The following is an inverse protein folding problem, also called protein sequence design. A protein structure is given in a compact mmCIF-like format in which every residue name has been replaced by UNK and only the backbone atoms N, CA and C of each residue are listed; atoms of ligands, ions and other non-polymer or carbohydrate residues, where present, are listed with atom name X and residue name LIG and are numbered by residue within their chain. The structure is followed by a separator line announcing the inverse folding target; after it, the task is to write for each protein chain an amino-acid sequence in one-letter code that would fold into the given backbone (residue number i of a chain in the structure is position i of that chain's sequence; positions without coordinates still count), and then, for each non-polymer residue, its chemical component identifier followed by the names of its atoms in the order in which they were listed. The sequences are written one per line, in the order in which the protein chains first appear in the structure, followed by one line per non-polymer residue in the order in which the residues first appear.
data_IF_093431331593
#
_entry.id   IF_093431331593
#
_cell.length_a   1.000
_cell.length_b   1.000
_cell.length_c   1.000
_cell.angle_alpha   90.00
_cell.angle_beta   90.00
_cell.angle_gamma   90.00
#
_symmetry.space_group_name_H-M   'P 1'
#
loop_
_entity.id
_entity.type
_entity.pdbx_description
1 polymer ?
#
# COMPACT_ATOMS: atom_id res chain seq x y z
N UNK A 1 -0.37 0.48 -16.13
CA UNK A 1 1.25 0.84 -16.67
C UNK A 1 1.65 0.00 -17.71
N UNK A 2 1.63 -1.13 -17.85
CA UNK A 2 1.96 -1.73 -19.35
C UNK A 2 1.49 -1.01 -20.66
N UNK A 3 0.33 -0.86 -20.57
CA UNK A 3 -0.52 -0.50 -21.50
C UNK A 3 0.26 0.96 -21.92
N UNK A 4 0.33 1.82 -20.88
CA UNK A 4 1.43 3.02 -21.47
C UNK A 4 2.80 3.04 -21.58
N UNK A 5 3.41 1.67 -21.23
CA UNK A 5 4.97 1.59 -21.66
C UNK A 5 4.45 1.13 -23.47
N UNK A 6 3.84 0.64 -23.59
CA UNK A 6 3.76 -0.14 -24.92
C UNK A 6 2.81 1.12 -26.07
N UNK A 7 1.89 1.57 -25.16
CA UNK A 7 1.22 2.66 -26.27
C UNK A 7 1.88 4.16 -26.29
N UNK A 8 2.58 4.66 -25.00
CA UNK A 8 3.13 5.86 -25.25
C UNK A 8 4.23 5.78 -24.83
N UNK A 9 5.00 4.72 -24.81
CA UNK A 9 6.79 4.62 -24.60
C UNK A 9 7.35 5.57 -23.35
N UNK A 10 6.39 5.57 -22.32
CA UNK A 10 6.90 5.74 -20.91
C UNK A 10 7.38 4.98 -20.08
N UNK A 11 8.38 5.12 -19.02
CA UNK A 11 9.06 4.73 -18.21
C UNK A 11 8.54 5.11 -17.00
N UNK A 12 8.57 4.24 -15.79
CA UNK A 12 8.04 4.47 -14.63
C UNK A 12 8.72 3.96 -13.27
N UNK A 13 8.89 5.39 -12.60
CA UNK A 13 9.64 4.68 -11.73
C UNK A 13 8.50 4.68 -9.90
N UNK A 14 8.31 3.87 -9.23
CA UNK A 14 7.07 3.31 -8.41
C UNK A 14 7.70 3.50 -6.98
N UNK A 15 7.52 4.53 -6.35
CA UNK A 15 7.71 4.78 -4.80
C UNK A 15 6.83 4.20 -3.45
N UNK A 16 5.98 3.81 -2.82
CA UNK A 16 5.43 3.65 -1.93
C UNK A 16 5.87 4.19 -0.45
N UNK A 17 4.79 5.24 -0.19
CA UNK A 17 4.62 5.94 0.97
C UNK A 17 4.08 5.39 2.28
N UNK A 18 4.45 5.99 3.16
CA UNK A 18 3.78 5.02 4.62
C UNK A 18 2.54 6.02 4.79
N UNK A 19 1.60 5.05 5.44
CA UNK A 19 0.41 6.51 6.03
C UNK A 19 -0.46 5.40 6.75
N UNK A 20 -0.88 5.88 7.30
CA UNK A 20 -1.88 5.34 9.06
C UNK A 20 -3.35 5.74 8.93
N UNK A 21 -4.16 4.35 8.47
CA UNK A 21 -5.34 4.44 8.53
C UNK A 21 -5.84 5.02 10.15
N UNK A 22 -5.20 3.95 10.73
CA UNK A 22 -5.54 3.90 12.64
C UNK A 22 -4.29 3.94 13.49
N UNK A 23 -3.26 4.55 13.63
CA UNK A 23 -1.97 4.57 14.80
C UNK A 23 -2.35 3.85 15.96
N UNK A 24 -3.79 3.86 16.39
CA UNK A 24 -3.74 3.31 17.44
C UNK A 24 -4.19 1.88 17.88
N UNK A 25 -4.23 1.03 16.51
CA UNK A 25 -4.12 -0.11 16.89
C UNK A 25 -3.34 -1.06 17.52
N UNK A 26 -3.30 -1.89 18.53
CA UNK A 26 -3.24 -2.65 18.82
C UNK A 26 -1.84 -3.61 18.00
N UNK A 27 -0.82 -3.86 18.76
CA UNK A 27 0.58 -4.58 18.27
C UNK A 27 0.04 -6.15 18.48
N UNK A 28 -0.89 -6.82 19.36
CA UNK A 28 -1.26 -7.91 19.35
C UNK A 28 -2.89 -8.41 18.26
N UNK A 29 -2.37 -7.41 17.47
CA UNK A 29 -3.48 -7.51 17.06
C UNK A 29 -5.12 -7.70 17.10
N UNK A 30 -5.91 -7.34 16.49
CA UNK A 30 -7.58 -7.34 16.68
C UNK A 30 -8.33 -8.24 15.28
N UNK A 31 -9.37 -8.73 15.46
CA UNK A 31 -10.35 -8.88 14.60
C UNK A 31 -10.78 -7.94 14.10
N UNK A 32 -10.44 -8.80 12.45
CA UNK A 32 -10.73 -7.43 11.10
C UNK A 32 -12.07 -7.20 11.64
N UNK A 33 -13.15 -8.26 11.67
CA UNK A 33 -14.48 -8.07 11.38
C UNK A 33 -15.18 -7.46 12.55
N UNK A 34 -14.90 -7.74 13.31
CA UNK A 34 -15.08 -7.07 14.85
C UNK A 34 -15.01 -5.10 14.73
N UNK A 35 -13.77 -4.77 14.65
CA UNK A 35 -13.44 -3.50 13.89
C UNK A 35 -14.05 -2.91 12.99
N UNK A 36 -14.57 -3.68 12.02
CA UNK A 36 -15.23 -3.16 10.95
C UNK A 36 -16.23 -3.23 11.37
N UNK A 37 -17.16 -3.74 11.70
CA UNK A 37 -18.66 -4.17 12.51
C UNK A 37 -18.67 -2.71 13.50
N UNK A 38 -17.99 -2.46 14.40
CA UNK A 38 -17.65 -1.53 15.22
C UNK A 38 -17.35 -0.12 14.48
N UNK A 39 -16.37 0.04 13.44
CA UNK A 39 -16.78 1.26 13.17
C UNK A 39 -17.56 1.77 11.73
N UNK A 40 -18.27 0.73 11.16
CA UNK A 40 -19.03 1.11 10.11
C UNK A 40 -20.73 0.71 10.37
N UNK A 41 -21.05 -0.15 11.03
CA UNK A 41 -21.86 -0.83 12.12
C UNK A 41 -21.80 -2.34 10.76
N UNK A 42 -22.97 -3.14 11.67
CA UNK A 42 -22.90 -4.38 10.99
C UNK A 42 -23.64 -4.69 9.91
N UNK A 43 -25.06 -4.09 9.64
CA UNK A 43 -25.52 -4.34 8.30
C UNK A 43 -24.77 -3.36 7.58
N UNK A 44 -23.93 -2.73 7.51
CA UNK A 44 -23.21 -1.80 6.12
C UNK A 44 -22.24 -2.86 5.94
N UNK A 45 -21.36 -3.41 6.88
CA UNK A 45 -20.30 -4.57 6.71
C UNK A 45 -20.73 -5.83 5.42
N UNK A 46 -22.28 -5.89 6.61
CA UNK A 46 -23.02 -7.46 5.49
C UNK A 46 -23.05 -6.45 4.17
N UNK A 47 -23.19 -5.98 3.77
CA UNK A 47 -23.88 -5.07 2.38
C UNK A 47 -22.34 -5.04 1.85
N UNK A 48 -21.14 -4.59 2.19
CA UNK A 48 -19.88 -4.01 1.90
C UNK A 48 -19.26 -5.73 1.27
N UNK A 49 -19.59 -6.52 2.12
CA UNK A 49 -18.62 -7.91 2.06
C UNK A 49 -18.57 -8.52 0.69
N UNK A 50 -20.07 -8.89 0.28
CA UNK A 50 -20.39 -9.45 -1.36
C UNK A 50 -18.91 -8.53 -2.37
N UNK A 51 -19.65 -7.34 -1.85
CA UNK A 51 -19.15 -6.68 -3.10
C UNK A 51 -17.22 -6.39 -3.21
N UNK A 52 -17.02 -6.46 -1.87
CA UNK A 52 -15.65 -6.13 -2.29
C UNK A 52 -14.49 -7.53 -2.48
N UNK A 53 -15.34 -8.74 -2.24
CA UNK A 53 -15.03 -10.08 -2.65
C UNK A 53 -14.93 -10.01 -4.20
N UNK A 54 -16.41 -9.63 -4.82
CA UNK A 54 -16.12 -9.41 -6.40
C UNK A 54 -15.56 -8.66 -6.92
N UNK A 55 -14.90 -7.65 -6.01
CA UNK A 55 -13.67 -6.87 -6.96
C UNK A 55 -12.52 -6.98 -6.79
N UNK A 56 -12.31 -8.07 -5.58
CA UNK A 56 -10.79 -8.46 -5.56
C UNK A 56 -10.97 -9.84 -6.27
N UNK A 57 -12.11 -10.38 -7.00
CA UNK A 57 -12.18 -11.62 -7.83
C UNK A 57 -12.02 -11.15 -8.91
N UNK A 58 -12.41 -10.08 -9.43
CA UNK A 58 -12.27 -9.74 -11.19
C UNK A 58 -10.97 -9.16 -11.21
N UNK A 59 -10.19 -8.78 -10.03
CA UNK A 59 -8.71 -8.22 -9.90
C UNK A 59 -8.20 -9.73 -9.93
N UNK A 60 -8.35 -10.57 -10.29
CA UNK A 60 -7.59 -12.17 -9.72
C UNK A 60 -7.44 -12.27 -8.59
N UNK A 61 -8.22 -11.78 -7.86
CA UNK A 61 -7.46 -12.49 -6.50
C UNK A 61 -8.84 -13.32 -5.47
N UNK A 62 -8.81 -14.53 -5.85
CA UNK A 62 -10.21 -15.19 -5.39
C UNK A 62 -10.19 -15.24 -4.08
N UNK A 63 -9.01 -15.14 -3.55
CA UNK A 63 -8.80 -15.51 -1.85
C UNK A 63 -8.61 -14.84 -0.89
N UNK A 64 -9.73 -13.68 -1.35
CA UNK A 64 -9.50 -12.25 -0.49
C UNK A 64 -10.67 -12.79 0.59
N UNK A 65 -10.49 -12.03 2.04
CA UNK A 65 -11.07 -12.69 2.89
C UNK A 65 -11.06 -11.62 3.54
N UNK A 66 -12.32 -11.08 4.50
CA UNK A 66 -12.57 -9.99 5.65
C UNK A 66 -12.24 -10.84 6.87
N UNK A 67 -11.70 -12.03 6.86
CA UNK A 67 -11.30 -12.64 7.98
C UNK A 67 -9.97 -11.89 8.69
N UNK A 68 -9.46 -12.48 10.07
CA UNK A 68 -8.14 -12.06 10.07
C UNK A 68 -7.80 -11.27 11.07
N UNK A 69 -6.94 -10.90 11.34
CA UNK A 69 -6.57 -9.99 12.21
C UNK A 69 -5.88 -8.23 11.32
N UNK A 70 -6.51 -7.20 12.08
CA UNK A 70 -5.87 -5.80 12.03
C UNK A 70 -4.40 -5.39 13.07
N UNK A 71 -3.52 -4.77 12.76
CA UNK A 71 -2.88 -4.56 13.73
C UNK A 71 -1.96 -3.36 13.57
N UNK A 72 -1.13 -2.72 14.62
CA UNK A 72 -0.30 -1.48 13.50
C UNK A 72 0.36 -1.99 13.11
N UNK A 73 0.77 -1.25 11.39
CA UNK A 73 1.26 -1.18 10.89
C UNK A 73 2.38 -0.02 10.95
N UNK A 74 2.76 0.30 12.14
CA UNK A 74 4.06 1.26 11.89
C UNK A 74 5.28 -0.14 11.46
N UNK A 75 5.70 -1.37 12.14
CA UNK A 75 6.74 -2.05 12.10
C UNK A 75 6.78 -2.40 10.07
N UNK A 76 5.86 -2.67 9.74
CA UNK A 76 5.62 -2.66 8.28
C UNK A 76 6.08 -1.43 7.67
N UNK A 77 5.36 -0.81 7.64
CA UNK A 77 6.00 0.54 6.99
C UNK A 77 7.64 0.89 7.03
N UNK A 78 8.28 0.23 8.47
CA UNK A 78 9.64 0.71 8.52
C UNK A 78 10.68 -0.22 7.81
N UNK A 79 9.56 -1.75 7.87
CA UNK A 79 10.24 -2.52 6.74
C UNK A 79 10.10 -2.19 5.26
N UNK A 80 9.17 -1.56 4.68
CA UNK A 80 8.73 -0.77 3.74
C UNK A 80 9.75 0.10 3.22
N UNK A 81 10.04 1.13 4.13
CA UNK A 81 11.79 1.87 3.96
C UNK A 81 12.48 1.20 3.84
N UNK A 82 12.98 0.33 4.58
CA UNK A 82 14.22 -0.19 4.39
C UNK A 82 14.15 -1.26 3.02
N UNK A 83 13.36 -1.71 3.03
CA UNK A 83 13.21 -1.80 1.71
C UNK A 83 13.75 -1.27 0.18
N UNK A 84 12.73 -0.19 0.17
CA UNK A 84 12.94 0.92 -0.60
C UNK A 84 14.65 1.11 -0.87
N UNK A 85 15.34 1.46 0.30
CA UNK A 85 16.92 1.82 0.29
C UNK A 85 17.20 0.65 -0.11
N UNK A 86 16.68 -0.47 -0.53
CA UNK A 86 17.69 -1.69 -1.13
C UNK A 86 17.67 -1.84 -2.66
N UNK A 87 15.70 -1.77 -3.32
CA UNK A 87 15.28 -1.30 -4.30
C UNK A 87 14.30 -0.80 -4.59
N UNK A 88 13.61 -0.31 -5.57
CA UNK A 88 12.71 -0.24 -5.56
C UNK A 88 11.33 -1.39 -5.94
N UNK A 89 12.35 -2.25 -7.03
CA UNK A 89 11.75 -3.64 -7.22
C UNK A 89 11.29 -4.78 -5.70
N UNK A 90 12.83 -4.65 -4.93
CA UNK A 90 12.46 -5.43 -3.10
C UNK A 90 11.07 -4.63 -2.66
N UNK A 91 10.98 -2.60 -2.52
CA UNK A 91 9.96 -2.41 -2.21
C UNK A 91 8.65 -2.98 -2.74
N UNK A 92 8.54 -2.90 -3.70
CA UNK A 92 6.82 -2.97 -4.47
C UNK A 92 6.47 -4.67 -3.85
N UNK A 93 7.43 -6.01 -4.51
CA UNK A 93 7.56 -7.03 -3.67
C UNK A 93 7.42 -7.24 -2.33
N UNK A 94 8.01 -6.26 -1.66
CA UNK A 94 7.67 -6.44 -0.65
C UNK A 94 5.90 -6.16 0.15
N UNK A 95 5.52 -4.95 -0.23
CA UNK A 95 4.21 -4.94 -0.49
C UNK A 95 3.04 -5.95 -0.55
N UNK A 96 3.45 -6.39 -2.22
CA UNK A 96 2.62 -7.46 -2.49
C UNK A 96 2.75 -8.88 -1.65
N UNK A 97 3.96 -8.87 -1.22
CA UNK A 97 3.95 -10.50 0.09
C UNK A 97 3.09 -9.04 1.11
N UNK A 98 2.99 -8.10 1.42
CA UNK A 98 2.29 -8.03 2.94
C UNK A 98 0.83 -7.86 2.75
N UNK A 99 0.56 -7.28 1.12
CA UNK A 99 -0.90 -7.31 0.57
C UNK A 99 -1.48 -8.68 0.73
N UNK A 100 -0.66 -9.71 0.45
CA UNK A 100 -1.18 -10.99 0.31
C UNK A 100 -1.51 -11.51 1.65
N UNK A 101 -0.57 -11.10 2.05
CA UNK A 101 -0.26 -12.09 4.29
C UNK A 101 -1.92 -11.26 4.50
N UNK A 102 -2.06 -10.16 4.62
CA UNK A 102 -3.36 -9.14 4.93
C UNK A 102 -4.29 -9.77 4.28
N UNK A 103 -4.82 -9.34 3.27
CA UNK A 103 -5.80 -9.38 2.59
C UNK A 103 -6.57 -11.07 2.53
N UNK A 104 -5.21 -11.71 2.10
CA UNK A 104 -6.16 -13.43 1.53
C UNK A 104 -5.25 -14.47 2.51
N UNK A 105 -4.89 -14.13 3.31
CA UNK A 105 -4.30 -14.67 4.53
C UNK A 105 -4.58 -14.89 5.91
N UNK A 106 -5.56 -13.71 6.34
CA UNK A 106 -5.56 -13.34 7.40
C UNK A 106 -5.23 -13.10 8.55
N UNK A 107 -3.55 -12.24 8.10
CA UNK A 107 -2.40 -12.08 8.84
C UNK A 107 -2.30 -11.27 9.45
N UNK A 108 -1.71 -10.69 10.67
CA UNK A 108 -1.54 -9.39 11.33
C UNK A 108 -0.38 -8.79 10.80
N UNK A 109 -0.44 -7.37 10.36
CA UNK A 109 0.75 -6.85 9.71
C UNK A 109 1.66 -6.51 10.90
N UNK A 110 1.20 -6.36 12.40
CA UNK A 110 2.21 -6.27 13.38
C UNK A 110 2.57 -7.40 14.04
N UNK A 111 2.63 -8.56 13.34
CA UNK A 111 3.11 -9.77 13.90
C UNK A 111 4.57 -9.98 13.04
N UNK A 112 5.69 -9.91 14.06
CA UNK A 112 7.13 -9.55 13.69
C UNK A 112 7.72 -11.14 12.77
N UNK A 113 7.17 -12.47 12.86
CA UNK A 113 7.15 -13.44 12.27
C UNK A 113 6.78 -13.01 10.37
N UNK A 114 5.47 -12.89 10.83
CA UNK A 114 4.35 -12.84 9.36
C UNK A 114 5.62 -11.36 8.87
N UNK A 115 5.92 -10.83 9.37
CA UNK A 115 6.86 -9.44 8.05
C UNK A 115 8.10 -10.03 8.11
N UNK A 116 8.99 -11.16 8.85
CA UNK A 116 10.49 -11.84 8.48
C UNK A 116 9.59 -12.69 6.93
N UNK A 117 8.84 -13.06 7.59
CA UNK A 117 8.35 -14.08 5.99
C UNK A 117 8.60 -13.08 4.90
N UNK A 118 7.71 -12.36 4.89
CA UNK A 118 7.20 -11.55 4.31
C UNK A 118 8.54 -10.85 3.36
N UNK A 119 9.62 -10.49 4.34
CA UNK A 119 10.81 -10.20 3.51
C UNK A 119 11.76 -10.82 2.99
N UNK A 120 11.96 -12.30 3.74
CA UNK A 120 12.42 -12.99 2.93
C UNK A 120 11.53 -13.64 1.64
N UNK A 121 10.78 -13.61 1.34
CA UNK A 121 9.75 -13.57 0.24
C UNK A 121 10.37 -12.70 -0.79
N UNK A 122 10.38 -11.42 -0.46
CA UNK A 122 10.95 -10.48 -1.60
C UNK A 122 12.40 -9.81 -1.58
N UNK A 123 13.29 -10.64 -0.94
CA UNK A 123 14.27 -10.55 -0.77
C UNK A 123 14.70 -9.51 0.18
N UNK A 124 14.39 -9.29 0.85
CA UNK A 124 14.62 -7.54 1.95
C UNK A 124 16.09 -8.40 2.90
N UNK A 125 16.84 -7.98 2.68
CA UNK A 125 17.94 -8.30 3.81
C UNK A 125 17.67 -7.38 4.92
N UNK A 126 18.50 -7.60 5.88
CA UNK A 126 18.34 -6.77 7.65
C UNK A 126 16.61 -6.80 8.35
N UNK A 127 15.45 -7.34 8.08
CA UNK A 127 14.20 -6.99 8.26
C UNK A 127 14.58 -7.70 10.17
N UNK A 128 15.38 -8.65 10.42
CA UNK A 128 15.17 -8.97 12.06
C UNK A 128 15.57 -8.18 12.76
N UNK A 129 16.74 -7.57 12.08
CA UNK A 129 17.54 -6.07 13.06
C UNK A 129 17.30 -5.31 12.71
N UNK A 130 16.12 -4.38 11.44
CA UNK A 130 15.29 -3.69 11.65
C UNK A 130 14.23 -4.11 12.89
N UNK A 131 13.55 -5.09 13.05
CA UNK A 131 12.40 -4.94 13.82
C UNK A 131 12.83 -5.32 15.06
N UNK A 132 13.88 -5.53 15.63
CA UNK A 132 14.87 -5.07 16.85
C UNK A 132 15.35 -3.83 17.54
N UNK A 133 15.65 -2.68 16.56
CA UNK A 133 15.76 -1.50 16.78
C UNK A 133 15.33 -0.63 16.50
N UNK A 134 15.14 0.69 16.55
CA UNK A 134 14.83 1.96 16.16
C UNK A 134 14.76 1.96 14.69
N UNK A 135 15.55 1.83 13.88
CA UNK A 135 15.84 2.22 12.51
C UNK A 135 14.55 2.61 11.63
N UNK A 136 14.72 3.46 10.79
CA UNK A 136 13.29 3.67 10.01
C UNK A 136 12.52 4.59 10.43
N UNK A 137 12.75 4.73 12.03
CA UNK A 137 11.49 5.29 12.28
C UNK A 137 11.50 6.73 12.31
N UNK A 138 12.37 7.35 12.15
CA UNK A 138 12.31 9.11 11.69
C UNK A 138 11.83 8.88 10.37
N UNK A 139 12.18 8.42 9.51
CA UNK A 139 11.74 8.44 7.72
C UNK A 139 10.22 8.15 7.61
N UNK A 140 9.82 7.05 8.59
CA UNK A 140 8.48 6.89 8.39
C UNK A 140 7.36 7.83 9.07
N UNK A 141 7.85 8.63 10.27
CA UNK A 141 6.87 9.62 10.56
C UNK A 141 6.73 11.16 10.10
N UNK A 142 8.66 11.28 9.31
CA UNK A 142 8.25 12.67 8.30
C UNK A 142 7.65 12.06 7.41
N UNK A 143 7.68 11.05 6.58
CA UNK A 143 6.68 10.43 5.57
C UNK A 143 5.09 10.32 5.68
N UNK A 144 4.82 10.71 6.85
CA UNK A 144 3.46 10.37 7.42
C UNK A 144 2.76 11.67 7.36
N UNK A 145 3.92 12.29 8.26
CA UNK A 145 3.57 14.20 8.46
C UNK A 145 3.72 14.52 7.03
N UNK A 146 4.51 14.31 5.78
CA UNK A 146 4.00 14.90 4.55
C UNK A 146 3.09 14.37 3.85
N UNK A 147 2.48 13.10 3.88
CA UNK A 147 1.13 13.36 3.92
C UNK A 147 0.07 13.51 4.35
N UNK A 148 0.00 13.92 5.22
CA UNK A 148 -1.17 14.55 5.73
C UNK A 148 -0.39 16.39 5.80
N UNK A 149 0.54 16.93 5.66
CA UNK A 149 0.70 18.29 5.33
C UNK A 149 -0.06 18.57 3.90
N UNK A 150 -0.26 17.12 2.79
CA UNK A 150 -0.41 17.59 1.77
C UNK A 150 -1.96 17.16 1.48
N UNK A 151 -2.83 17.02 2.54
CA UNK A 151 -3.93 17.05 2.62
C UNK A 151 -4.35 15.69 2.36
N UNK A 152 -3.88 14.98 2.67
CA UNK A 152 -3.87 13.04 2.34
C UNK A 152 -4.99 13.01 3.29
N UNK A 153 -6.21 12.60 3.58
CA UNK A 153 -7.16 12.10 4.36
C UNK A 153 -7.70 10.67 3.54
N UNK A 154 -7.21 9.46 2.80
CA UNK A 154 -7.75 8.32 2.69
C UNK A 154 -6.30 8.06 1.68
N UNK A 155 -6.37 6.30 1.71
CA UNK A 155 -5.84 5.43 0.37
C UNK A 155 -6.69 4.27 0.18
N UNK A 156 -5.92 3.99 -1.32
CA UNK A 156 -4.71 4.38 -2.22
C UNK A 156 -4.99 6.04 -2.26
N UNK A 157 -3.69 6.89 -2.18
CA UNK A 157 -3.73 8.22 -2.92
C UNK A 157 -2.15 7.92 -3.73
N UNK A 158 -2.01 8.62 -4.90
CA UNK A 158 -1.26 8.78 -5.67
C UNK A 158 -0.74 10.08 -6.48
N UNK A 159 0.80 10.68 -6.39
CA UNK A 159 1.20 11.82 -6.85
C UNK A 159 2.05 11.37 -7.89
N UNK A 160 1.90 11.69 -9.05
CA UNK A 160 2.20 11.25 -10.21
C UNK A 160 3.28 12.98 -10.83
N UNK A 161 4.43 12.60 -10.86
CA UNK A 161 5.14 13.77 -11.47
C UNK A 161 6.09 13.47 -12.92
N UNK A 162 5.53 13.98 -13.57
CA UNK A 162 6.50 13.80 -15.09
C UNK A 162 7.52 14.32 -14.88
N UNK A 163 8.42 14.31 -15.67
CA UNK A 163 10.15 14.39 -15.82
C UNK A 163 10.24 16.05 -15.96
N UNK A 164 9.40 16.85 -16.91
CA UNK A 164 9.48 18.19 -16.77
C UNK A 164 8.65 18.55 -15.53
N UNK A 165 8.31 18.21 -14.38
CA UNK A 165 8.20 18.55 -12.77
C UNK A 165 6.61 19.19 -12.62
N UNK A 166 5.83 18.48 -13.62
CA UNK A 166 4.47 18.68 -13.45
C UNK A 166 3.98 17.22 -12.99
N UNK A 167 2.99 17.95 -11.83
CA UNK A 167 2.07 17.08 -10.08
C UNK A 167 1.14 16.85 -10.63
N UNK A 168 0.71 15.90 -10.53
CA UNK A 168 -0.67 15.40 -10.89
C UNK A 168 -1.25 14.41 -9.65
N UNK A 169 -2.54 14.69 -8.75
CA UNK A 169 -3.17 14.20 -7.97
C UNK A 169 -3.94 13.37 -7.97
N UNK A 170 -4.30 11.93 -7.61
CA UNK A 170 -5.39 10.94 -7.64
C UNK A 170 -5.56 10.30 -6.27
N UNK A 171 -6.86 10.29 -5.72
CA UNK A 171 -7.15 10.01 -4.99
C UNK A 171 -8.37 8.60 -4.99
N UNK A 172 -8.01 7.64 -4.33
CA UNK A 172 -8.87 6.24 -4.34
C UNK A 172 -8.38 5.07 -5.39
N UNK A 173 -9.06 3.76 -5.29
CA UNK A 173 -8.78 3.04 -6.26
C UNK A 173 -9.75 3.46 -7.56
N UNK A 174 -9.07 3.93 -8.32
CA UNK A 174 -9.87 4.57 -9.69
C UNK A 174 -9.22 3.51 -11.09
N UNK A 175 -10.11 3.48 -11.79
CA UNK A 175 -10.01 3.09 -13.09
C UNK A 175 -9.03 2.69 -13.55
N UNK A 176 -8.53 2.43 -14.51
CA UNK A 176 -6.90 2.43 -15.12
C UNK A 176 -7.18 3.81 -16.11
N UNK A 177 -8.27 3.88 -16.94
CA UNK A 177 -8.84 4.97 -18.13
C UNK A 177 -8.18 6.25 -17.03
N UNK A 178 -8.42 6.67 -15.84
CA UNK A 178 -7.86 8.12 -15.18
C UNK A 178 -6.60 8.12 -15.22
N UNK A 179 -5.94 6.77 -14.85
CA UNK A 179 -4.80 6.73 -14.89
C UNK A 179 -3.66 7.45 -16.51
N UNK A 180 -4.34 6.21 -17.26
CA UNK A 180 -3.90 6.79 -18.63
C UNK A 180 -4.32 8.07 -19.03
N UNK A 181 -5.49 8.90 -18.37
CA UNK A 181 -5.21 9.75 -19.17
C UNK A 181 -4.42 10.78 -18.03
N UNK A 182 -3.95 10.73 -17.13
CA UNK A 182 -2.90 11.58 -16.61
C UNK A 182 -1.63 10.95 -17.54
N UNK A 183 -1.20 9.96 -17.52
CA UNK A 183 0.28 9.52 -18.69
C UNK A 183 0.33 10.35 -19.98
N UNK A 184 -0.72 10.22 -20.54
CA UNK A 184 -1.19 10.52 -21.94
C UNK A 184 -1.01 11.99 -22.36
N UNK A 185 -1.62 13.11 -21.27
CA UNK A 185 -1.43 14.45 -20.50
C UNK A 185 0.35 14.81 -20.67
N UNK A 186 1.26 13.88 -19.87
CA UNK A 186 2.84 13.86 -19.73
C UNK A 186 3.22 13.50 -20.96
N UNK A 187 3.14 12.31 -21.92
CA UNK A 187 3.42 12.74 -23.31
C UNK A 187 3.07 13.88 -24.37
N UNK A 188 1.95 14.36 -24.39
CA UNK A 188 1.71 15.25 -25.28
C UNK A 188 2.53 16.94 -24.81
N UNK A 189 3.08 16.54 -23.86
CA UNK A 189 4.48 18.08 -23.48
C UNK A 189 5.43 17.77 -23.21
N UNK A 190 5.66 16.45 -23.27
CA UNK A 190 7.06 16.23 -23.48
C UNK A 190 7.74 15.97 -24.93
N UNK A 191 7.11 16.57 -25.70
CA UNK A 191 7.76 16.51 -27.57
C UNK A 191 8.34 17.91 -27.66
N UNK A 192 8.84 18.83 -26.68
CA UNK A 192 9.69 19.95 -27.39
C UNK A 192 11.01 19.84 -27.45
#
# INVERSE_FOLDING_TARGET
MAQARETLGLTFEVKWRPFFLDPSLPTEGKSKLEHYNAKFGVERVKQMAPFMKQTFESEGIPDYSMDGLLGNTFDSHRLIELAGEQSEAKQDALVEQLFRAYFTQGKSLSDREVLVAAAGRAEVDGARELLESSAKREEVLAGVEEAYRAGVTGVPHFRIRSSSGVVRELSGGQPPEEFLKIFSSFARRGGN
#
